data_IF_971210483878
#
_entry.id   IF_971210483878
#
_cell.length_a   1.000
_cell.length_b   1.000
_cell.length_c   1.000
_cell.angle_alpha   90.00
_cell.angle_beta   90.00
_cell.angle_gamma   90.00
#
_symmetry.space_group_name_H-M   'P 1'
#
loop_
_entity.id
_entity.type
_entity.pdbx_description
1 polymer ?
#
# COMPACT_ATOMS: atom_id res chain seq x y z
N UNK A 1 -31.80 17.43 2.48
CA UNK A 1 -32.60 16.29 2.96
C UNK A 1 -31.07 15.63 3.78
N UNK A 2 -31.01 15.73 4.80
CA UNK A 2 -30.31 15.48 5.51
C UNK A 2 -30.35 14.11 6.50
N UNK A 3 -28.93 12.84 5.81
CA UNK A 3 -29.22 11.70 6.16
C UNK A 3 -28.58 11.51 7.40
N UNK A 4 -29.03 11.43 8.54
CA UNK A 4 -28.05 10.84 9.49
C UNK A 4 -28.08 9.44 9.57
N UNK A 5 -27.17 8.58 9.50
CA UNK A 5 -26.76 7.55 9.53
C UNK A 5 -25.94 7.36 10.90
N UNK A 6 -27.13 6.43 11.77
CA UNK A 6 -26.56 6.13 13.09
C UNK A 6 -26.08 4.76 12.59
N UNK A 7 -24.77 4.69 13.15
CA UNK A 7 -23.40 3.14 13.04
C UNK A 7 -22.87 3.02 14.61
N UNK A 8 -23.35 2.01 14.67
CA UNK A 8 -22.84 1.34 15.95
C UNK A 8 -21.01 0.49 15.54
N UNK A 9 -20.20 1.55 16.46
CA UNK A 9 -19.05 1.02 15.91
C UNK A 9 -18.62 0.05 15.78
N UNK A 10 -19.26 -1.33 16.78
CA UNK A 10 -18.69 -1.82 17.60
C UNK A 10 -19.66 -3.32 16.15
N UNK A 11 -20.67 -3.08 15.79
CA UNK A 11 -20.54 -4.26 14.36
C UNK A 11 -20.38 -4.28 13.53
N UNK A 12 -20.07 -5.31 12.76
CA UNK A 12 -19.14 -6.21 11.99
C UNK A 12 -19.28 -5.14 10.44
N UNK A 13 -20.63 -5.42 10.12
CA UNK A 13 -20.96 -4.16 8.60
C UNK A 13 -20.76 -2.83 9.30
N UNK A 14 -20.42 -2.38 9.69
CA UNK A 14 -20.07 -1.24 10.45
C UNK A 14 -18.89 -0.55 10.53
N UNK A 15 -18.01 -1.59 10.96
CA UNK A 15 -16.11 -1.32 10.61
C UNK A 15 -15.83 -1.26 9.20
N UNK A 16 -17.00 -2.42 8.27
CA UNK A 16 -16.20 -1.98 7.06
C UNK A 16 -16.39 -0.91 6.18
N UNK A 17 -17.72 -0.28 6.70
CA UNK A 17 -17.77 1.37 6.36
C UNK A 17 -16.27 2.03 6.79
N UNK A 18 -16.15 2.05 7.97
CA UNK A 18 -15.51 2.69 8.76
C UNK A 18 -13.45 2.60 9.13
N UNK A 19 -13.13 1.56 8.55
CA UNK A 19 -11.95 1.32 9.36
C UNK A 19 -11.43 0.06 7.84
N UNK A 20 -11.73 -0.74 6.69
CA UNK A 20 -11.57 -1.13 6.29
C UNK A 20 -11.30 -1.64 4.54
N UNK A 21 -12.40 -0.58 3.88
CA UNK A 21 -11.85 -0.52 2.42
C UNK A 21 -11.53 0.71 1.96
N UNK A 22 -9.86 1.13 1.97
CA UNK A 22 -9.39 2.21 1.94
C UNK A 22 -10.04 2.58 0.07
N UNK A 23 -9.99 1.22 -0.70
CA UNK A 23 -10.54 1.39 -2.20
C UNK A 23 -12.04 1.90 -2.35
N UNK A 24 -12.90 1.41 -1.12
CA UNK A 24 -14.23 1.86 -0.88
C UNK A 24 -14.64 3.32 -1.19
N UNK A 25 -13.88 3.62 -0.22
CA UNK A 25 -14.01 5.46 -0.05
C UNK A 25 -13.27 6.15 -0.82
N UNK A 26 -12.42 5.90 -1.50
CA UNK A 26 -11.97 6.63 -2.93
C UNK A 26 -13.40 6.23 -3.93
N UNK A 27 -13.43 5.31 -3.89
CA UNK A 27 -14.67 4.85 -5.62
C UNK A 27 -16.05 5.76 -4.60
N UNK A 28 -16.06 5.87 -3.70
CA UNK A 28 -17.10 6.87 -3.02
C UNK A 28 -17.19 8.69 -3.21
N UNK A 29 -15.98 8.51 -2.90
CA UNK A 29 -15.22 10.27 -3.30
C UNK A 29 -14.97 10.45 -4.81
N UNK A 30 -14.69 9.58 -5.66
CA UNK A 30 -14.73 10.28 -6.70
C UNK A 30 -16.23 10.22 -7.49
N UNK A 31 -17.07 9.24 -6.77
CA UNK A 31 -18.84 9.55 -7.71
C UNK A 31 -19.70 10.52 -6.79
N UNK A 32 -19.02 11.18 -5.33
CA UNK A 32 -19.75 12.26 -4.68
C UNK A 32 -19.42 13.58 -5.22
N UNK A 33 -17.81 13.58 -4.99
CA UNK A 33 -17.69 14.84 -5.36
C UNK A 33 -17.39 15.34 -6.83
N UNK A 34 -18.15 16.59 -7.25
CA UNK A 34 -17.89 17.06 -8.37
C UNK A 34 -16.72 17.61 -8.69
N UNK A 35 -16.20 17.82 -9.77
CA UNK A 35 -14.74 18.23 -10.50
C UNK A 35 -13.68 17.12 -9.42
N UNK A 36 -13.82 16.28 -9.47
CA UNK A 36 -12.89 15.14 -9.10
C UNK A 36 -12.63 14.58 -10.82
N UNK A 37 -11.26 14.74 -10.97
CA UNK A 37 -10.83 14.12 -12.59
C UNK A 37 -11.27 12.78 -12.89
N UNK A 38 -11.64 12.73 -13.94
CA UNK A 38 -12.54 11.24 -14.45
C UNK A 38 -11.51 10.19 -14.38
N UNK A 39 -9.99 10.60 -14.29
CA UNK A 39 -9.02 9.30 -14.69
C UNK A 39 -9.31 8.91 -13.26
N UNK A 40 -9.39 9.57 -12.16
CA UNK A 40 -9.21 8.64 -10.77
C UNK A 40 -10.18 7.37 -10.61
N UNK A 41 -11.31 7.78 -11.22
CA UNK A 41 -12.39 6.35 -11.21
C UNK A 41 -12.79 6.53 -12.91
N UNK A 42 -12.30 5.96 -13.84
CA UNK A 42 -12.82 6.18 -14.99
C UNK A 42 -14.31 5.65 -15.05
N UNK A 43 -15.08 5.88 -15.93
CA UNK A 43 -17.00 5.70 -16.61
C UNK A 43 -16.89 4.46 -17.48
N UNK A 44 -15.81 4.20 -17.99
CA UNK A 44 -16.00 3.37 -19.30
C UNK A 44 -15.70 1.82 -18.16
N UNK A 45 -16.97 1.08 -19.07
CA UNK A 45 -16.50 -0.17 -18.14
C UNK A 45 -15.40 -1.04 -18.18
N UNK A 46 -14.94 -1.36 -19.25
CA UNK A 46 -13.37 -2.15 -19.41
C UNK A 46 -12.93 -1.65 -18.89
N UNK A 47 -12.72 -0.27 -18.41
CA UNK A 47 -11.28 0.10 -17.89
C UNK A 47 -11.96 -0.03 -16.31
N UNK A 48 -13.33 -0.25 -15.59
CA UNK A 48 -13.41 0.03 -14.36
C UNK A 48 -13.66 -1.20 -14.20
N UNK A 49 -13.34 -2.17 -14.74
CA UNK A 49 -12.90 -4.04 -14.51
C UNK A 49 -11.87 -4.28 -14.06
N UNK A 50 -11.27 -3.71 -15.15
CA UNK A 50 -9.71 -3.71 -14.47
C UNK A 50 -9.55 -2.93 -13.64
N UNK A 51 -9.98 -1.25 -13.40
CA UNK A 51 -9.66 -1.23 -12.22
C UNK A 51 -10.31 -1.85 -11.27
N UNK A 52 -11.53 -2.42 -10.47
CA UNK A 52 -11.79 -3.30 -9.16
C UNK A 52 -11.33 -4.63 -9.52
N UNK A 53 -10.72 -4.99 -10.52
CA UNK A 53 -9.57 -6.56 -10.42
C UNK A 53 -8.05 -6.24 -9.65
N UNK A 54 -7.77 -4.98 -9.95
CA UNK A 54 -6.32 -5.06 -9.12
C UNK A 54 -6.77 -4.50 -7.47
N UNK A 55 -7.83 -3.60 -7.64
CA UNK A 55 -8.16 -3.23 -5.61
C UNK A 55 -9.15 -4.61 -5.09
N UNK A 56 -9.25 -5.12 -5.76
CA UNK A 56 -9.42 -6.56 -4.85
C UNK A 56 -8.58 -7.72 -4.77
N UNK A 57 -7.44 -7.49 -6.04
CA UNK A 57 -6.52 -8.59 -6.09
C UNK A 57 -5.17 -8.27 -4.95
N UNK A 58 -5.05 -6.69 -4.68
CA UNK A 58 -4.23 -6.35 -3.70
C UNK A 58 -4.26 -7.12 -2.35
N UNK A 59 -5.65 -7.31 -2.13
CA UNK A 59 -5.78 -7.65 -0.72
C UNK A 59 -4.90 -9.27 0.01
N UNK A 60 -5.16 -10.41 -0.64
CA UNK A 60 -4.42 -11.02 -0.67
C UNK A 60 -3.53 -11.74 -1.39
N UNK A 61 -2.97 -10.24 -2.02
CA UNK A 61 -1.82 -10.22 -2.33
C UNK A 61 -0.47 -9.41 -1.64
N UNK A 62 0.00 -8.23 -2.41
CA UNK A 62 0.88 -7.43 -2.04
C UNK A 62 0.60 -7.05 -0.52
N UNK A 63 -1.07 -6.41 0.03
CA UNK A 63 -0.69 -6.35 0.96
C UNK A 63 -0.60 -7.40 2.41
N UNK A 64 -1.12 -8.75 2.06
CA UNK A 64 -1.18 -9.73 2.53
C UNK A 64 1.08 -9.73 2.90
N UNK A 65 1.49 -9.76 2.16
CA UNK A 65 2.84 -9.79 1.57
C UNK A 65 3.75 -8.62 2.74
N UNK A 66 3.34 -7.90 2.27
CA UNK A 66 3.96 -6.71 3.03
C UNK A 66 3.72 -6.72 4.38
N UNK A 67 2.08 -6.19 4.96
CA UNK A 67 2.48 -6.06 6.16
C UNK A 67 3.11 -7.55 6.89
N UNK A 68 2.81 -8.76 5.97
CA UNK A 68 2.99 -9.94 6.98
C UNK A 68 5.14 -9.67 6.98
N UNK A 69 5.54 -8.89 6.17
CA UNK A 69 7.09 -9.18 6.49
C UNK A 69 6.83 -8.32 7.26
N UNK A 70 6.47 -6.78 7.24
CA UNK A 70 6.60 -5.57 8.33
C UNK A 70 6.69 -6.38 9.67
N UNK A 71 5.39 -7.05 9.86
CA UNK A 71 4.79 -7.64 11.27
C UNK A 71 6.10 -8.02 11.78
N UNK A 72 7.03 -9.00 11.00
CA UNK A 72 7.94 -10.55 11.52
C UNK A 72 8.99 -9.39 11.75
N UNK A 73 9.38 -8.77 10.60
CA UNK A 73 10.90 -8.09 10.72
C UNK A 73 11.06 -6.68 11.56
N UNK A 74 9.54 -6.17 12.03
CA UNK A 74 9.87 -4.85 12.42
C UNK A 74 9.04 -4.97 13.85
N UNK A 75 7.80 -5.06 13.35
CA UNK A 75 6.46 -4.84 14.87
C UNK A 75 6.94 -5.88 15.66
N UNK A 76 7.41 -7.33 15.68
CA UNK A 76 7.26 -8.02 16.36
C UNK A 76 8.35 -7.69 17.51
N UNK A 77 9.78 -7.85 16.80
CA UNK A 77 11.14 -7.30 17.65
C UNK A 77 10.81 -6.00 18.11
N UNK A 78 9.75 -5.17 17.94
CA UNK A 78 9.96 -3.76 18.65
C UNK A 78 8.92 -4.25 19.75
N UNK A 79 8.26 -5.05 20.15
CA UNK A 79 7.03 -5.37 21.20
C UNK A 79 8.29 -6.75 21.94
N UNK A 80 9.06 -7.17 21.48
CA UNK A 80 9.63 -8.12 22.49
C UNK A 80 9.13 -9.25 21.89
N UNK A 81 8.14 -9.54 20.94
CA UNK A 81 7.67 -10.50 20.43
C UNK A 81 8.55 -11.84 19.70
N UNK A 82 8.81 -12.94 19.54
CA UNK A 82 9.51 -14.12 18.60
C UNK A 82 9.60 -13.72 17.64
N UNK A 83 10.47 -13.10 16.69
CA UNK A 83 10.00 -13.79 15.40
C UNK A 83 9.63 -15.10 15.16
N UNK A 84 8.74 -15.80 13.80
CA UNK A 84 8.25 -16.83 13.47
C UNK A 84 9.12 -16.74 11.95
N UNK A 85 10.23 -17.41 11.79
CA UNK A 85 10.95 -17.73 10.68
C UNK A 85 10.58 -18.07 9.56
N UNK A 86 9.72 -19.27 10.06
CA UNK A 86 8.60 -20.04 8.50
C UNK A 86 7.79 -18.85 8.38
N UNK A 87 6.42 -18.04 8.75
CA UNK A 87 5.58 -17.04 8.73
C UNK A 87 6.51 -16.06 7.53
N UNK A 88 7.99 -15.45 8.58
CA UNK A 88 8.26 -14.54 7.40
C UNK A 88 8.69 -15.07 6.49
N UNK A 89 9.01 -16.31 6.37
CA UNK A 89 9.64 -16.51 4.61
C UNK A 89 8.59 -17.06 3.97
N UNK A 90 7.63 -17.31 4.53
CA UNK A 90 5.69 -17.42 3.97
C UNK A 90 5.79 -16.09 3.14
N UNK A 91 5.55 -15.00 4.14
CA UNK A 91 5.13 -13.61 3.92
C UNK A 91 5.85 -13.53 2.53
N UNK A 92 7.33 -13.46 3.04
CA UNK A 92 8.63 -12.80 1.41
C UNK A 92 8.32 -13.81 0.77
N UNK A 93 7.71 -14.83 0.50
CA UNK A 93 6.95 -15.40 -1.00
C UNK A 93 5.79 -15.15 -1.48
N UNK A 94 5.14 -14.31 -0.65
CA UNK A 94 4.14 -13.69 -1.12
C UNK A 94 4.15 -12.50 -1.67
N UNK A 95 5.54 -11.47 -1.05
CA UNK A 95 5.09 -10.45 -1.46
C UNK A 95 6.04 -10.41 -2.71
N UNK A 96 6.86 -11.40 -3.01
CA UNK A 96 7.86 -11.74 -4.35
C UNK A 96 6.83 -12.27 -4.83
N UNK A 97 5.97 -12.97 -5.14
CA UNK A 97 5.07 -12.89 -5.86
C UNK A 97 3.97 -12.23 -6.47
N UNK A 98 3.33 -11.04 -5.70
CA UNK A 98 3.21 -10.17 -5.68
C UNK A 98 3.87 -8.63 -6.28
N UNK A 99 4.95 -8.65 -5.73
CA UNK A 99 5.79 -7.70 -6.80
C UNK A 99 6.32 -8.30 -8.40
N UNK A 100 6.41 -9.32 -8.56
CA UNK A 100 6.38 -10.27 -9.47
C UNK A 100 5.12 -9.65 -10.81
N UNK A 101 4.04 -9.92 -10.17
CA UNK A 101 3.20 -9.48 -10.56
C UNK A 101 2.68 -8.29 -10.66
N UNK A 102 2.90 -7.48 -10.20
CA UNK A 102 2.78 -5.98 -9.96
C UNK A 102 4.25 -5.95 -11.36
N UNK A 103 5.24 -6.03 -11.35
CA UNK A 103 6.18 -5.33 -12.29
C UNK A 103 5.51 -5.84 -13.96
N UNK A 104 5.35 -7.31 -13.82
CA UNK A 104 5.15 -8.17 -15.42
C UNK A 104 4.04 -7.77 -15.49
N UNK A 105 2.67 -7.88 -15.06
CA UNK A 105 0.92 -7.69 -15.58
C UNK A 105 0.69 -6.57 -15.70
N UNK A 106 0.68 -5.84 -14.02
CA UNK A 106 -0.50 -4.86 -13.98
C UNK A 106 0.53 -3.18 -14.21
N UNK A 107 1.65 -3.64 -14.63
CA UNK A 107 2.79 -2.44 -14.92
C UNK A 107 3.36 -2.57 -16.01
N UNK A 108 2.84 -3.39 -17.19
CA UNK A 108 3.31 -3.97 -18.43
C UNK A 108 3.34 -3.21 -19.38
N UNK A 109 2.40 -2.09 -19.31
CA UNK A 109 1.51 -1.78 -20.46
C UNK A 109 1.93 -0.30 -20.36
N UNK A 110 2.47 0.59 -19.54
CA UNK A 110 2.21 1.82 -18.83
C UNK A 110 2.60 2.41 -17.62
N UNK A 111 2.96 3.47 -17.56
CA UNK A 111 3.55 4.09 -16.51
C UNK A 111 2.92 3.95 -14.99
N UNK A 112 1.47 4.03 -15.04
CA UNK A 112 0.74 3.43 -14.10
C UNK A 112 -0.23 2.61 -14.24
N UNK A 113 -1.09 1.71 -13.21
CA UNK A 113 -1.75 0.65 -13.02
C UNK A 113 -2.70 0.19 -14.29
N UNK A 114 -3.37 -1.24 -14.56
CA UNK A 114 -4.13 -1.46 -15.85
C UNK A 114 -3.40 -0.71 -17.19
N UNK A 115 -2.61 -0.52 -17.06
CA UNK A 115 -1.74 0.12 -18.39
C UNK A 115 -2.38 1.22 -18.81
N UNK A 116 -2.47 2.31 -17.96
CA UNK A 116 -2.96 3.68 -18.06
C UNK A 116 -1.35 4.60 -18.46
N UNK A 117 -2.41 5.78 -18.97
CA UNK A 117 -1.19 6.89 -18.65
C UNK A 117 -1.37 7.74 -18.10
N UNK A 118 -2.81 7.82 -17.17
CA UNK A 118 -2.73 8.63 -16.18
C UNK A 118 -3.17 7.80 -14.47
N UNK A 119 -2.52 8.21 -13.58
CA UNK A 119 -2.91 7.43 -12.31
C UNK A 119 -4.57 7.53 -12.18
N UNK A 120 -5.22 6.13 -11.61
CA UNK A 120 -5.97 6.06 -11.01
C UNK A 120 -6.17 5.82 -9.63
N UNK A 121 -7.36 5.52 -8.99
CA UNK A 121 -7.58 5.29 -7.53
C UNK A 121 -7.00 3.54 -7.30
N UNK A 122 -6.40 3.26 -7.92
CA UNK A 122 -5.29 1.70 -7.72
C UNK A 122 -4.27 2.09 -7.61
N UNK A 123 -3.42 3.41 -8.27
CA UNK A 123 -2.19 3.84 -7.98
C UNK A 123 -2.01 4.18 -6.83
N UNK A 124 -2.95 5.65 -6.05
CA UNK A 124 -3.14 5.80 -5.03
C UNK A 124 -3.25 4.76 -3.69
N UNK A 125 -4.21 3.36 -4.04
CA UNK A 125 -4.22 2.49 -2.87
C UNK A 125 -2.78 1.78 -3.02
N UNK A 126 -2.49 1.31 -4.15
CA UNK A 126 -1.64 0.23 -4.03
C UNK A 126 -0.40 0.81 -3.86
N UNK A 127 0.27 1.93 -3.53
CA UNK A 127 1.33 2.85 -3.86
C UNK A 127 2.08 2.59 -2.37
N UNK A 128 0.85 2.88 -1.55
CA UNK A 128 0.81 3.26 -0.41
C UNK A 128 1.40 1.96 0.61
N UNK A 129 0.80 0.69 -0.14
CA UNK A 129 1.16 -0.93 0.05
C UNK A 129 2.99 -0.93 0.05
N UNK A 130 3.59 -0.59 -1.09
CA UNK A 130 4.78 -0.51 -1.41
C UNK A 130 5.83 0.53 -0.43
N UNK A 131 4.93 1.81 -0.28
CA UNK A 131 5.93 2.89 0.81
C UNK A 131 5.19 2.08 2.13
N UNK A 132 4.59 1.48 2.58
CA UNK A 132 4.73 1.30 3.47
C UNK A 132 6.12 0.16 3.55
N UNK A 133 6.87 -0.33 2.93
CA UNK A 133 8.18 -1.45 2.88
C UNK A 133 9.31 -0.66 3.70
N UNK A 134 8.84 0.83 3.38
CA UNK A 134 10.17 1.58 3.99
C UNK A 134 10.51 1.75 4.90
N UNK A 135 9.81 1.22 6.08
CA UNK A 135 10.58 1.09 7.07
C UNK A 135 11.26 -0.04 7.85
N UNK A 136 11.18 -1.01 6.85
CA UNK A 136 12.41 -2.18 6.89
C UNK A 136 13.48 -1.71 6.80
N UNK A 137 14.45 -2.35 7.54
CA UNK A 137 15.81 -1.59 6.92
C UNK A 137 16.63 -1.98 5.93
N UNK A 138 17.37 -0.85 5.76
CA UNK A 138 18.17 -0.91 4.00
C UNK A 138 18.64 -2.13 3.06
N UNK A 139 18.90 -2.96 4.30
CA UNK A 139 19.21 -4.55 3.85
C UNK A 139 18.23 -4.89 3.35
N UNK A 140 17.19 -4.67 3.83
CA UNK A 140 16.38 -5.91 3.61
C UNK A 140 15.29 -5.05 2.43
N UNK A 141 14.59 -4.17 2.59
CA UNK A 141 14.13 -3.27 2.04
C UNK A 141 15.26 -3.62 0.42
N UNK A 142 16.70 -2.99 0.22
CA UNK A 142 16.95 -2.88 -1.14
C UNK A 142 17.08 -4.20 -1.78
N UNK A 143 16.91 -5.62 -0.74
CA UNK A 143 16.96 -7.12 -1.58
C UNK A 143 15.60 -7.21 -2.06
N UNK A 144 14.39 -7.00 -1.20
CA UNK A 144 13.26 -6.98 -1.43
C UNK A 144 12.60 -6.30 -2.96
N UNK A 145 12.84 -4.85 -3.04
CA UNK A 145 12.48 -3.79 -3.99
C UNK A 145 13.55 -4.09 -5.24
N UNK A 146 15.14 -3.64 -5.11
CA UNK A 146 15.70 -3.37 -6.06
C UNK A 146 15.73 -4.17 -7.40
N UNK A 147 15.00 -5.71 -7.33
CA UNK A 147 14.66 -6.54 -8.45
C UNK A 147 13.47 -5.62 -9.31
N UNK A 148 12.80 -4.76 -9.31
CA UNK A 148 11.47 -4.69 -9.52
C UNK A 148 11.47 -3.22 -9.64
N UNK A 149 12.23 -2.84 -11.24
CA UNK A 149 12.71 -1.44 -11.68
C UNK A 149 11.34 -1.02 -12.05
N UNK A 150 9.98 -1.21 -13.17
CA UNK A 150 8.80 -1.16 -13.26
C UNK A 150 8.22 -0.58 -11.92
N UNK A 151 8.04 -1.44 -10.74
CA UNK A 151 7.79 -0.97 -9.28
C UNK A 151 8.13 0.29 -8.50
N UNK A 152 9.50 0.71 -9.09
CA UNK A 152 10.17 1.50 -7.99
C UNK A 152 10.04 2.77 -9.18
N UNK A 153 9.82 2.61 -10.56
CA UNK A 153 9.55 4.13 -11.50
C UNK A 153 7.79 4.05 -11.09
N UNK A 154 7.62 3.00 -11.30
CA UNK A 154 5.71 3.80 -11.05
C UNK A 154 5.10 4.36 -9.74
N UNK A 155 6.17 4.06 -8.63
CA UNK A 155 6.11 4.68 -7.04
C UNK A 155 6.88 6.22 -7.68
N UNK A 156 7.49 6.78 -8.53
CA UNK A 156 7.92 8.12 -8.46
C UNK A 156 6.79 8.42 -9.47
N UNK A 157 6.70 8.00 -10.13
CA UNK A 157 5.75 8.49 -11.38
C UNK A 157 4.28 8.77 -10.08
N UNK A 158 3.79 7.98 -9.42
CA UNK A 158 2.44 8.08 -8.86
C UNK A 158 3.05 9.48 -7.77
N UNK A 159 3.95 9.57 -7.14
CA UNK A 159 4.64 10.14 -6.47
C UNK A 159 4.48 12.04 -7.26
N UNK A 160 5.01 11.88 -8.30
CA UNK A 160 5.10 12.87 -9.20
C UNK A 160 3.95 13.61 -9.85
N UNK A 161 2.44 12.57 -10.08
CA UNK A 161 1.76 12.76 -10.20
C UNK A 161 0.78 13.47 -8.98
N UNK A 162 0.87 13.12 -8.09
CA UNK A 162 -0.10 13.56 -6.64
C UNK A 162 0.98 14.77 -5.74
N UNK A 163 2.36 15.56 -6.32
CA UNK A 163 2.58 16.17 -5.25
C UNK A 163 1.65 17.38 -5.23
N UNK A 164 2.01 18.11 -4.49
CA UNK A 164 2.78 17.87 -3.10
C UNK A 164 1.98 16.78 -1.96
N UNK A 165 1.02 16.55 -2.00
CA UNK A 165 -0.01 15.80 -1.27
C UNK A 165 0.94 14.28 -0.68
N UNK A 166 2.04 13.48 -1.84
CA UNK A 166 2.52 12.44 -1.61
C UNK A 166 3.31 12.78 -0.22
N UNK A 167 4.12 13.91 -0.38
CA UNK A 167 4.98 13.93 0.25
C UNK A 167 4.59 14.41 1.90
N UNK A 168 3.66 15.07 1.75
CA UNK A 168 2.48 15.73 3.12
C UNK A 168 1.89 14.38 3.62
N UNK A 169 1.52 12.94 3.12
CA UNK A 169 0.71 12.17 3.82
C UNK A 169 1.93 11.27 4.15
N UNK A 170 3.31 10.82 3.17
CA UNK A 170 4.51 10.21 3.59
C UNK A 170 5.17 10.58 4.54
N UNK A 171 4.93 12.03 5.16
CA UNK A 171 6.10 12.23 6.19
C UNK A 171 5.74 11.61 7.38
N UNK A 172 5.01 11.18 7.47
CA UNK A 172 4.50 10.48 9.14
C UNK A 172 5.07 8.63 8.91
N UNK A 173 5.51 8.69 7.78
CA UNK A 173 5.89 6.67 7.77
C UNK A 173 7.82 7.69 7.50
N UNK A 174 8.07 8.53 7.02
CA UNK A 174 9.69 9.07 7.15
C UNK A 174 10.03 8.88 8.55
N UNK A 175 9.43 9.46 9.59
CA UNK A 175 9.13 10.22 10.82
C UNK A 175 9.34 8.61 11.80
N UNK A 176 8.14 7.73 11.06
CA UNK A 176 7.75 6.53 11.63
C UNK A 176 8.96 5.63 11.75
N UNK A 177 9.88 5.55 10.28
CA UNK A 177 10.75 4.56 10.11
C UNK A 177 11.92 5.31 11.20
N UNK A 178 12.60 6.61 11.42
CA UNK A 178 13.95 7.11 12.14
C UNK A 178 13.52 6.27 14.06
N UNK A 179 12.49 6.24 14.14
CA UNK A 179 11.87 6.16 15.51
C UNK A 179 11.88 4.49 15.44
N UNK A 180 11.48 3.00 14.67
CA UNK A 180 11.70 2.16 15.01
C UNK A 180 13.16 2.49 14.56
N UNK A 181 13.88 2.26 13.80
CA UNK A 181 15.35 2.24 13.53
C UNK A 181 15.82 2.83 15.01
N UNK A 182 16.11 3.71 15.77
CA UNK A 182 16.48 4.17 17.05
C UNK A 182 15.85 2.75 18.14
N UNK A 183 14.93 2.46 18.01
CA UNK A 183 13.95 1.88 19.02
C UNK A 183 14.74 0.51 19.19
N UNK A 184 14.76 -0.15 17.65
CA UNK A 184 15.33 -1.61 17.28
C UNK A 184 16.99 -1.41 17.62
N UNK A 185 18.00 -0.36 17.25
CA UNK A 185 19.54 0.03 18.00
C UNK A 185 19.43 -0.60 19.56
N UNK A 186 18.34 0.79 19.84
CA UNK A 186 18.64 0.53 21.55
C UNK A 186 18.78 -0.76 22.25
N UNK A 187 17.42 -1.40 21.88
CA UNK A 187 17.38 -3.57 21.71
C UNK A 187 18.45 -4.14 21.35
N UNK A 188 19.03 -4.01 20.54
CA UNK A 188 20.03 -4.95 20.08
C UNK A 188 21.28 -4.39 20.50
N UNK A 189 21.64 -3.59 21.68
CA UNK A 189 22.91 -3.08 22.52
C UNK A 189 24.18 -3.10 21.33
N UNK A 190 23.70 -2.44 20.18
CA UNK A 190 24.60 -1.71 19.20
C UNK A 190 24.32 0.01 19.25
N UNK A 191 25.28 0.73 20.31
CA UNK A 191 25.18 1.99 20.24
C UNK A 191 26.23 1.92 18.50
N UNK A 192 25.26 2.73 18.19
CA UNK A 192 26.42 3.67 16.95
C UNK A 192 27.72 3.49 16.80
#
# INVERSE_FOLDING_TARGET
MTLKVYCDRMSQPSRAILIFCNHTILIYLSCKYPGVASHWYPSYLIVRAKVHSVLDWHHANLRRGSVGVIMNSVIYPLKGIPSNPKANEEAEKTLEKALTVLETFWLKDGPFLVGRSQPSITDLNLVSEVMALEILSEELHDRILSPYKKVLQWVENTKSATTPHFEEIHGVLFKTKKEFRAQLALKSGKNE
#
